data_IF_868006415453
#
_entry.id   IF_868006415453
#
_cell.length_a   1.000
_cell.length_b   1.000
_cell.length_c   1.000
_cell.angle_alpha   90.00
_cell.angle_beta   90.00
_cell.angle_gamma   90.00
#
_symmetry.space_group_name_H-M   'P 1'
#
loop_
_entity.id
_entity.type
_entity.pdbx_description
1 polymer ?
#
# COMPACT_ATOMS: atom_id res chain seq x y z
N UNK A 1 17.40 -10.48 20.40
CA UNK A 1 16.33 -11.34 19.44
C UNK A 1 15.99 -9.48 19.03
N UNK A 2 15.46 -9.28 18.02
CA UNK A 2 15.12 -8.17 17.00
C UNK A 2 14.95 -6.90 17.43
N UNK A 3 15.27 -5.91 16.39
CA UNK A 3 14.76 -5.62 15.42
C UNK A 3 15.68 -4.73 13.96
N UNK A 4 15.86 -5.33 13.19
CA UNK A 4 16.43 -4.88 11.85
C UNK A 4 15.72 -4.20 11.32
N UNK A 5 15.71 -2.50 12.19
CA UNK A 5 15.03 -1.80 11.40
C UNK A 5 15.79 -0.81 10.18
N UNK A 6 15.38 -1.25 8.96
CA UNK A 6 15.98 -1.94 7.66
C UNK A 6 15.50 0.07 7.79
N UNK A 7 16.33 1.06 7.44
CA UNK A 7 16.18 2.69 7.87
C UNK A 7 17.25 2.87 6.20
N UNK A 8 16.85 2.38 5.05
CA UNK A 8 17.30 2.59 3.64
C UNK A 8 16.89 1.73 2.88
N UNK A 9 16.02 2.73 1.60
CA UNK A 9 15.73 2.09 0.39
C UNK A 9 14.65 3.33 0.19
N UNK A 10 14.62 4.11 -0.58
CA UNK A 10 13.81 5.09 -1.02
C UNK A 10 11.93 4.52 -1.52
N UNK A 11 11.31 5.98 -1.34
CA UNK A 11 10.29 5.66 -2.03
C UNK A 11 10.03 5.39 -3.08
N UNK A 12 9.28 4.36 -3.51
CA UNK A 12 8.41 3.60 -4.63
C UNK A 12 7.05 4.02 -5.04
N UNK A 13 7.45 4.38 -6.32
CA UNK A 13 6.59 5.21 -6.92
C UNK A 13 5.20 3.95 -7.78
N UNK A 14 4.65 3.76 -7.56
CA UNK A 14 3.61 2.53 -8.13
C UNK A 14 2.66 3.84 -8.84
N UNK A 15 2.05 2.73 -10.03
CA UNK A 15 1.14 3.20 -11.04
C UNK A 15 -0.05 2.29 -10.56
N UNK A 16 -0.97 2.16 -9.81
CA UNK A 16 -1.83 1.74 -9.96
C UNK A 16 -3.00 1.14 -11.22
N UNK A 17 -3.36 0.68 -11.85
CA UNK A 17 -3.69 -0.07 -12.70
C UNK A 17 -5.16 -0.95 -12.72
N UNK A 18 -6.10 -0.97 -13.14
CA UNK A 18 -7.30 -1.57 -13.26
C UNK A 18 -7.33 -2.95 -12.53
N UNK A 19 -5.97 -3.57 -13.30
CA UNK A 19 -6.15 -4.97 -12.93
C UNK A 19 -4.69 -5.10 -12.67
N UNK A 20 -3.89 -4.43 -13.23
CA UNK A 20 -2.33 -4.67 -12.75
C UNK A 20 -1.72 -3.22 -12.34
N UNK A 21 -0.12 -3.02 -11.55
CA UNK A 21 0.18 -2.02 -10.89
C UNK A 21 1.84 -1.99 -11.98
N UNK A 22 2.12 -0.56 -12.45
CA UNK A 22 3.60 -0.39 -13.15
C UNK A 22 4.43 -0.04 -11.72
N UNK A 23 5.49 -0.13 -11.68
CA UNK A 23 6.40 0.95 -10.89
C UNK A 23 7.26 1.39 -12.30
N UNK A 24 6.91 2.51 -11.41
CA UNK A 24 7.47 3.80 -12.37
C UNK A 24 9.06 4.01 -11.31
N UNK A 25 8.96 4.44 -10.38
CA UNK A 25 9.81 3.99 -9.39
C UNK A 25 10.07 2.97 -8.71
N UNK A 26 11.34 1.97 -9.11
CA UNK A 26 11.71 0.89 -8.00
C UNK A 26 12.12 2.10 -6.47
N UNK A 27 11.49 1.27 -5.45
CA UNK A 27 12.18 1.58 -3.87
C UNK A 27 12.30 0.31 -3.62
N UNK A 28 12.78 0.75 -2.19
CA UNK A 28 12.42 -0.56 -1.27
C UNK A 28 10.64 -0.44 -0.69
N UNK A 29 10.54 0.62 0.14
CA UNK A 29 8.96 1.28 -0.01
C UNK A 29 7.92 1.78 -0.51
N UNK A 30 6.72 1.42 -0.38
CA UNK A 30 5.93 2.55 -0.56
C UNK A 30 5.34 3.27 0.48
N UNK A 31 4.61 4.17 0.52
CA UNK A 31 4.24 5.30 1.95
C UNK A 31 2.16 4.56 1.94
N UNK A 32 1.86 4.29 2.41
CA UNK A 32 0.28 4.06 2.73
C UNK A 32 -0.18 5.64 2.94
N UNK A 33 -0.98 6.12 1.69
CA UNK A 33 -1.73 7.49 2.31
C UNK A 33 -2.60 7.00 2.92
N UNK A 34 -3.12 6.41 3.75
CA UNK A 34 -3.91 6.51 4.90
C UNK A 34 -3.33 5.97 5.80
N UNK A 35 -2.20 5.87 6.54
CA UNK A 35 -1.58 5.62 7.55
C UNK A 35 -0.11 6.29 7.78
N UNK A 36 -0.07 6.74 6.39
CA UNK A 36 1.93 7.42 6.52
C UNK A 36 3.02 6.61 7.19
N UNK A 37 2.88 4.74 6.97
CA UNK A 37 3.02 3.57 6.93
C UNK A 37 4.28 3.27 5.74
N UNK A 38 5.54 2.80 6.13
CA UNK A 38 6.34 2.63 5.48
C UNK A 38 5.88 0.84 4.61
N UNK A 39 5.80 0.49 3.82
CA UNK A 39 5.35 -0.85 3.61
C UNK A 39 6.53 -1.10 2.12
N UNK A 40 7.29 -2.29 2.86
CA UNK A 40 8.01 -3.12 1.50
C UNK A 40 7.40 -3.54 0.25
N UNK A 41 7.89 -3.47 -0.74
CA UNK A 41 7.01 -3.51 -1.94
C UNK A 41 6.52 -5.37 -1.77
N UNK A 42 7.91 -5.91 -1.37
CA UNK A 42 7.58 -7.59 -1.33
C UNK A 42 6.46 -7.68 -0.02
N UNK A 43 5.73 -6.86 0.81
CA UNK A 43 4.95 -7.35 1.35
C UNK A 43 3.72 -6.36 1.23
N UNK A 44 3.48 -5.78 -0.25
CA UNK A 44 2.53 -4.94 -0.70
C UNK A 44 1.22 -5.87 -1.35
N UNK A 45 0.47 -6.53 -0.46
CA UNK A 45 -0.99 -7.11 -1.01
C UNK A 45 -1.73 -6.43 -1.01
N UNK A 46 -2.49 -5.43 -0.80
CA UNK A 46 -3.08 -4.59 -0.80
C UNK A 46 -3.18 -2.94 -1.55
N UNK A 47 -3.63 -3.00 -2.58
CA UNK A 47 -3.48 -2.11 -2.89
C UNK A 47 -5.10 -1.18 -4.05
N UNK A 48 -5.26 0.15 -4.12
CA UNK A 48 -6.55 0.64 -4.65
C UNK A 48 -6.55 1.22 -6.02
N UNK A 49 -6.51 0.40 -7.38
CA UNK A 49 -6.30 1.15 -8.26
C UNK A 49 -7.66 2.70 -9.00
N UNK A 50 -8.27 2.86 -8.42
CA UNK A 50 -9.37 3.92 -8.14
C UNK A 50 -8.50 5.03 -7.53
N UNK A 51 -7.62 4.95 -6.68
CA UNK A 51 -7.26 6.01 -6.02
C UNK A 51 -5.80 6.11 -5.70
N UNK A 52 -5.54 5.00 -6.36
CA UNK A 52 -4.06 4.84 -6.39
C UNK A 52 -3.45 4.98 -5.18
N UNK A 53 -4.00 4.32 -4.36
CA UNK A 53 -3.87 4.12 -2.93
C UNK A 53 -2.83 3.04 -2.59
N UNK A 54 -1.83 2.93 -1.82
CA UNK A 54 -1.34 1.38 -1.28
C UNK A 54 -1.67 1.80 0.54
N UNK A 55 -2.11 0.17 1.02
CA UNK A 55 -2.26 -0.10 1.98
C UNK A 55 -1.92 -0.91 2.96
N UNK A 56 -1.24 -0.93 3.99
CA UNK A 56 0.32 -0.95 4.80
C UNK A 56 -0.35 -2.67 5.25
N UNK A 57 -1.66 -2.70 5.65
CA UNK A 57 -2.17 -4.27 6.08
C UNK A 57 -3.84 -4.12 6.22
N UNK A 58 -3.87 -5.64 6.18
CA UNK A 58 -5.79 -6.21 6.43
C UNK A 58 -6.70 -5.14 7.17
N UNK A 59 -5.55 -4.19 8.74
CA UNK A 59 -6.28 -3.25 9.20
C UNK A 59 -7.07 -1.93 8.19
N UNK A 60 -5.77 -1.24 7.52
CA UNK A 60 -6.32 0.40 6.74
C UNK A 60 -7.29 -0.31 6.15
N UNK A 61 -7.07 -1.82 5.01
CA UNK A 61 -8.13 -2.03 4.00
C UNK A 61 -9.47 -2.25 4.71
N UNK A 62 -9.34 -2.89 5.51
CA UNK A 62 -10.48 -3.33 6.33
C UNK A 62 -11.50 -2.27 6.72
N UNK A 63 -10.71 -0.78 7.35
CA UNK A 63 -11.37 0.39 7.58
C UNK A 63 -11.97 1.20 6.34
N UNK A 64 -11.29 0.68 4.70
CA UNK A 64 -11.39 1.19 4.08
C UNK A 64 -12.80 0.53 3.07
N UNK A 65 -13.04 -0.84 3.70
CA UNK A 65 -13.93 -1.47 2.61
C UNK A 65 -14.55 -1.72 3.81
N UNK A 66 -14.81 -1.89 4.83
CA UNK A 66 -16.12 -1.31 5.94
C UNK A 66 -16.80 -0.17 5.23
N UNK A 67 -16.29 0.76 4.54
CA UNK A 67 -17.09 2.03 3.88
C UNK A 67 -17.65 1.68 2.99
N UNK A 68 -16.99 1.06 1.88
CA UNK A 68 -17.33 0.71 0.49
C UNK A 68 -18.59 -0.49 0.78
N UNK A 69 -18.43 -1.85 1.43
CA UNK A 69 -19.16 -2.99 1.48
C UNK A 69 -20.91 -2.32 1.85
N UNK A 70 -20.98 -1.17 3.05
CA UNK A 70 -21.99 -0.17 3.48
C UNK A 70 -22.43 0.60 1.73
N UNK A 71 -22.21 0.64 1.02
CA UNK A 71 -22.10 1.50 -0.20
C UNK A 71 -22.91 0.69 -1.49
N UNK A 72 -22.38 -0.89 -1.34
CA UNK A 72 -23.20 -1.73 -2.15
C UNK A 72 -24.57 -2.40 -1.56
N UNK A 73 -25.30 -1.81 -0.56
CA UNK A 73 -26.87 -2.35 -0.04
C UNK A 73 -27.75 -0.81 -0.61
#
# INVERSE_FOLDING_TARGET
>A
MLRRDGGAGGEAKLDFRESDYRILKPGAYVVCAVSGKKIPLETLSYWSAKRQEAYAGPAEVARRLDGERAAEK
#
